data_IF_497195251558
#
_entry.id   IF_497195251558
#
_cell.length_a   1.000
_cell.length_b   1.000
_cell.length_c   1.000
_cell.angle_alpha   90.00
_cell.angle_beta   90.00
_cell.angle_gamma   90.00
#
_symmetry.space_group_name_H-M   'P 1'
#
loop_
_entity.id
_entity.type
_entity.pdbx_description
1 polymer ?
#
# COMPACT_ATOMS: atom_id res chain seq x y z
N UNK A 1 -9.78 -4.53 -6.43
CA UNK A 1 -8.24 -4.70 -6.83
C UNK A 1 -8.57 -4.51 -8.09
N UNK A 2 -7.21 -3.61 -8.20
CA UNK A 2 -7.19 -3.54 -10.43
C UNK A 2 -5.82 -3.67 -10.64
N UNK A 3 -5.88 -4.15 -11.93
CA UNK A 3 -4.43 -4.34 -12.35
C UNK A 3 -3.59 -3.47 -13.24
N UNK A 4 -2.56 -2.99 -12.63
CA UNK A 4 -1.73 -2.00 -13.00
C UNK A 4 -1.14 -1.65 -14.40
N UNK A 5 -1.89 -2.22 -15.12
CA UNK A 5 -1.32 -2.57 -16.53
C UNK A 5 -1.90 -1.15 -17.95
N UNK A 6 -3.03 -1.08 -17.22
CA UNK A 6 -3.71 0.00 -17.65
C UNK A 6 -4.39 1.47 -17.07
N UNK A 7 -3.55 1.95 -15.99
CA UNK A 7 -4.13 3.27 -15.02
C UNK A 7 -2.74 4.24 -15.91
N UNK A 8 -4.09 5.70 -15.73
CA UNK A 8 -3.25 7.06 -15.87
C UNK A 8 -3.41 7.39 -15.28
N UNK A 9 -2.89 9.04 -14.54
CA UNK A 9 -3.06 9.42 -13.86
C UNK A 9 -4.31 9.51 -12.83
N UNK A 10 -4.32 9.20 -11.46
CA UNK A 10 -6.06 9.35 -11.24
C UNK A 10 -5.67 10.42 -9.71
N UNK A 11 -7.06 10.96 -9.65
CA UNK A 11 -7.56 12.12 -8.70
C UNK A 11 -7.23 11.09 -7.55
N UNK A 12 -6.44 10.53 -6.71
CA UNK A 12 -6.69 10.22 -5.48
C UNK A 12 -6.49 11.29 -4.11
N UNK A 13 -7.32 11.72 -3.47
CA UNK A 13 -7.06 12.21 -2.31
C UNK A 13 -5.67 11.84 -1.15
N UNK A 14 -5.60 11.12 -1.14
CA UNK A 14 -4.23 10.51 -0.73
C UNK A 14 -3.42 9.23 -1.10
N UNK A 15 -2.72 9.20 -2.43
CA UNK A 15 -2.00 8.60 -3.15
C UNK A 15 -0.58 7.76 -2.48
N UNK A 16 -1.04 6.85 -1.40
CA UNK A 16 0.31 6.09 -0.73
C UNK A 16 1.11 5.17 -1.78
N UNK A 17 2.71 5.81 -1.90
CA UNK A 17 3.31 5.18 -2.80
C UNK A 17 4.00 4.06 -2.51
N UNK A 18 3.21 2.93 -2.26
CA UNK A 18 3.80 1.68 -2.10
C UNK A 18 3.70 1.01 -0.57
N UNK A 19 3.35 -0.22 -0.61
CA UNK A 19 4.02 -0.99 0.76
C UNK A 19 5.23 -1.83 0.73
N UNK A 20 5.35 -1.75 2.18
CA UNK A 20 6.71 -2.50 2.33
C UNK A 20 6.15 -4.01 2.24
N UNK A 21 7.79 -4.37 2.07
CA UNK A 21 7.60 -6.50 1.58
C UNK A 21 7.09 -7.17 2.97
N UNK A 22 7.14 -5.88 4.28
CA UNK A 22 6.42 -6.55 5.37
C UNK A 22 5.14 -5.79 5.77
N UNK A 23 4.64 -5.46 5.06
CA UNK A 23 2.88 -4.25 4.74
C UNK A 23 2.99 -3.33 5.18
N UNK A 24 4.31 -2.63 5.59
CA UNK A 24 3.98 -1.44 6.24
C UNK A 24 3.47 -0.57 5.29
N UNK A 25 2.34 0.57 6.31
CA UNK A 25 2.03 1.53 5.62
C UNK A 25 2.83 3.06 5.73
N UNK A 26 3.79 3.92 4.84
CA UNK A 26 4.48 4.86 5.10
C UNK A 26 5.52 4.43 6.38
N UNK A 27 5.77 5.01 7.58
CA UNK A 27 7.05 3.92 8.14
C UNK A 27 6.18 3.46 9.27
N UNK A 28 5.05 2.99 9.04
CA UNK A 28 4.65 2.39 10.84
C UNK A 28 4.78 1.01 9.88
N UNK A 29 5.87 0.66 10.55
CA UNK A 29 6.70 -0.76 11.26
C UNK A 29 5.98 -1.23 11.77
N UNK A 30 5.76 -3.33 11.63
CA UNK A 30 5.05 -4.43 12.39
C UNK A 30 4.68 -3.71 14.17
N UNK A 31 3.77 -3.70 14.33
CA UNK A 31 3.08 -4.12 15.96
C UNK A 31 3.08 -2.10 16.29
N UNK A 32 3.10 -1.07 14.85
CA UNK A 32 2.19 0.11 15.13
C UNK A 32 0.81 0.24 15.08
N UNK A 33 0.40 0.97 16.05
CA UNK A 33 -1.45 1.24 16.61
C UNK A 33 -1.66 1.57 14.74
N UNK A 34 -2.83 0.87 14.52
CA UNK A 34 -4.12 1.04 13.83
C UNK A 34 -4.34 2.58 13.69
N UNK A 35 -4.80 2.66 14.61
CA UNK A 35 -5.50 4.32 14.94
C UNK A 35 -4.13 5.44 15.32
N UNK A 36 -3.33 5.09 14.91
CA UNK A 36 -1.90 5.89 15.18
C UNK A 36 -2.06 7.18 14.16
N UNK A 37 -1.64 8.35 15.12
CA UNK A 37 -1.51 10.01 14.22
C UNK A 37 -0.07 10.06 13.70
N UNK A 38 0.11 11.20 12.86
CA UNK A 38 1.15 11.98 12.41
C UNK A 38 2.24 11.70 13.59
N UNK A 39 3.46 10.74 13.50
CA UNK A 39 4.61 11.04 14.67
C UNK A 39 5.90 10.56 14.42
N UNK A 40 6.77 10.49 15.53
CA UNK A 40 8.27 10.64 15.20
C UNK A 40 8.27 8.72 15.66
N UNK A 41 8.86 8.25 14.23
CA UNK A 41 9.30 6.14 14.73
C UNK A 41 10.40 5.98 14.26
N UNK A 42 10.69 5.09 15.02
CA UNK A 42 12.11 4.61 14.76
C UNK A 42 12.45 3.52 13.85
N UNK A 43 13.09 3.79 12.87
CA UNK A 43 12.84 2.83 11.91
C UNK A 43 13.27 1.16 11.95
N UNK A 44 12.82 0.35 11.44
CA UNK A 44 13.22 -0.72 12.25
C UNK A 44 14.60 -1.57 11.10
N UNK A 45 15.35 -2.38 11.37
CA UNK A 45 16.87 -3.10 11.11
C UNK A 45 16.57 -2.56 9.21
N UNK A 46 15.42 -4.07 9.06
CA UNK A 46 15.30 -4.01 7.38
C UNK A 46 15.08 -2.90 6.51
N UNK A 47 14.61 -1.73 7.37
CA UNK A 47 13.87 -0.39 6.82
C UNK A 47 15.61 0.52 6.85
N UNK A 48 16.68 0.06 7.65
CA UNK A 48 17.50 0.44 7.71
C UNK A 48 18.91 0.44 6.34
N UNK A 49 18.52 -0.78 6.56
CA UNK A 49 19.31 -1.61 5.52
C UNK A 49 19.09 -1.37 4.23
N UNK A 50 17.74 -1.68 3.50
CA UNK A 50 16.84 -1.18 2.97
C UNK A 50 17.59 0.10 1.95
N UNK A 51 17.58 1.34 2.86
CA UNK A 51 17.69 2.72 2.35
C UNK A 51 19.18 2.92 2.65
N UNK A 52 20.20 1.74 3.19
CA UNK A 52 21.20 2.51 2.95
C UNK A 52 22.61 2.67 1.57
N UNK A 53 21.84 2.43 0.88
CA UNK A 53 21.40 2.48 -0.74
C UNK A 53 21.94 3.58 -1.08
N UNK A 54 20.79 4.20 -0.51
CA UNK A 54 20.67 6.07 -0.72
C UNK A 54 21.76 7.10 0.50
N UNK A 55 22.53 5.93 1.54
CA UNK A 55 23.71 6.72 2.10
C UNK A 55 24.95 6.62 1.61
N UNK A 56 25.12 5.90 0.43
CA UNK A 56 26.55 5.15 0.42
C UNK A 56 26.53 4.50 0.90
N UNK A 57 25.94 2.89 1.01
CA UNK A 57 25.73 1.60 1.43
C UNK A 57 26.58 2.28 3.05
N UNK A 58 26.07 3.34 3.85
CA UNK A 58 26.40 3.29 5.21
C UNK A 58 25.08 3.28 6.45
N UNK A 59 25.28 2.54 7.02
CA UNK A 59 23.95 2.06 7.58
C UNK A 59 24.16 2.96 8.79
N UNK A 60 25.26 3.48 9.50
CA UNK A 60 25.70 4.50 10.26
C UNK A 60 25.54 6.21 9.79
N UNK A 61 24.73 6.42 8.63
CA UNK A 61 24.60 7.30 8.58
C UNK A 61 22.91 7.52 8.33
N UNK A 62 22.20 6.15 8.25
CA UNK A 62 20.74 6.44 7.91
C UNK A 62 20.60 7.18 8.82
N UNK A 63 19.28 8.29 9.08
CA UNK A 63 18.91 8.61 10.23
C UNK A 63 17.41 7.83 10.89
N UNK A 64 17.89 7.50 12.13
CA UNK A 64 17.55 6.39 13.04
C UNK A 64 15.61 6.54 13.06
N UNK A 65 15.49 7.65 12.97
CA UNK A 65 14.11 8.36 13.41
C UNK A 65 13.56 8.80 12.30
N UNK A 66 12.41 8.87 11.23
CA UNK A 66 11.48 9.10 10.68
C UNK A 66 10.34 9.59 11.52
N UNK A 67 10.01 11.27 10.53
CA UNK A 67 8.50 11.41 10.91
C UNK A 67 7.74 11.28 9.90
N UNK A 68 6.75 10.05 10.38
CA UNK A 68 5.51 9.59 9.88
C UNK A 68 4.32 9.88 10.03
N UNK A 69 3.69 9.90 9.19
CA UNK A 69 1.89 9.66 8.95
C UNK A 69 1.44 8.54 9.18
N UNK A 70 0.39 8.60 10.68
CA UNK A 70 0.34 7.66 11.43
C UNK A 70 -1.50 6.86 10.51
N UNK A 71 -1.39 5.46 10.83
CA UNK A 71 -2.18 4.59 9.79
C UNK A 71 -4.07 5.10 10.00
N UNK A 72 -4.36 6.02 11.42
CA UNK A 72 -5.23 6.26 11.35
C UNK A 72 -5.40 7.81 11.16
N UNK A 73 -4.12 8.67 10.68
CA UNK A 73 -4.35 10.07 9.50
C UNK A 73 -4.34 8.78 8.06
N UNK A 74 -4.15 8.29 7.79
CA UNK A 74 -4.43 7.83 6.16
C UNK A 74 -5.88 7.05 6.35
N UNK A 75 -6.97 6.73 7.41
CA UNK A 75 -7.94 5.91 7.52
C UNK A 75 -8.59 7.21 7.43
N UNK A 76 -8.37 8.62 7.66
CA UNK A 76 -9.05 9.46 7.84
C UNK A 76 -9.22 10.57 6.29
N UNK A 77 -8.65 9.30 5.78
CA UNK A 77 -8.84 9.92 4.29
C UNK A 77 -9.81 9.89 3.31
N UNK A 78 -10.97 10.70 2.32
CA UNK A 78 -11.86 10.50 1.75
C UNK A 78 -11.59 8.60 0.90
N UNK A 79 -10.51 8.96 0.49
CA UNK A 79 -10.13 7.76 -0.86
C UNK A 79 -8.71 7.59 -0.44
N UNK A 80 -8.61 6.30 -0.40
CA UNK A 80 -7.39 5.89 -0.46
C UNK A 80 -6.36 4.86 -1.78
N UNK A 81 -5.65 5.28 -2.12
CA UNK A 81 -5.13 4.41 -3.09
C UNK A 81 -3.66 3.79 -2.71
N UNK A 82 -3.81 2.39 -3.07
CA UNK A 82 -1.86 1.26 -2.90
C UNK A 82 -1.78 0.83 -3.97
N UNK A 83 -0.93 1.85 -4.04
CA UNK A 83 -0.01 0.64 -5.73
C UNK A 83 1.11 -0.63 -4.97
N UNK A 84 0.86 -1.41 -5.68
CA UNK A 84 1.51 -2.69 -5.36
C UNK A 84 2.42 -3.57 -6.54
N UNK A 85 3.55 -3.47 -6.58
CA UNK A 85 4.04 -4.05 -7.77
C UNK A 85 4.90 -4.84 -7.35
N UNK A 86 5.54 -6.32 -7.80
CA UNK A 86 6.38 -7.25 -8.31
C UNK A 86 6.28 -8.05 -7.25
N UNK A 87 6.81 -9.59 -7.50
CA UNK A 87 6.43 -10.69 -6.83
C UNK A 87 7.27 -10.43 -5.47
N UNK A 88 8.32 -9.36 -5.15
CA UNK A 88 8.35 -9.31 -3.63
C UNK A 88 7.44 -8.82 -2.35
N UNK A 89 6.08 -8.14 -3.35
CA UNK A 89 5.28 -8.22 -2.46
C UNK A 89 4.03 -8.64 -2.47
N UNK A 90 4.18 -9.95 -3.07
CA UNK A 90 2.89 -11.00 -3.04
C UNK A 90 2.84 -11.11 -1.38
N UNK A 91 3.43 -11.66 -1.01
CA UNK A 91 3.00 -12.12 0.62
C UNK A 91 2.33 -10.72 1.57
N UNK A 92 2.75 -9.85 1.44
CA UNK A 92 2.33 -8.58 1.91
C UNK A 92 1.17 -8.51 1.20
N UNK A 93 1.04 -8.24 0.20
CA UNK A 93 -0.98 -8.35 -0.56
C UNK A 93 -1.34 -9.46 0.29
N UNK A 94 -1.34 -10.36 0.30
CA UNK A 94 -1.84 -11.71 0.83
C UNK A 94 -2.41 -11.79 1.96
N UNK A 95 -1.21 -11.13 3.09
CA UNK A 95 -1.43 -10.45 4.75
C UNK A 95 -2.57 -9.54 4.66
N UNK A 96 -2.71 -8.48 3.15
CA UNK A 96 -3.62 -7.17 3.72
C UNK A 96 -4.68 -7.52 2.83
N UNK A 97 -5.07 -8.57 2.59
CA UNK A 97 -6.46 -8.71 1.96
C UNK A 97 -7.34 -9.82 2.04
N UNK A 98 -6.24 -11.32 2.44
CA UNK A 98 -7.10 -12.48 2.69
C UNK A 98 -6.88 -13.08 4.40
N UNK A 99 -6.31 -12.18 4.90
CA UNK A 99 -5.68 -12.46 6.40
C UNK A 99 -6.94 -11.08 7.30
N UNK A 100 -6.71 -11.56 8.49
CA UNK A 100 -7.86 -10.45 9.19
C UNK A 100 -6.76 -8.89 9.72
N UNK A 101 -7.35 -8.12 9.29
CA UNK A 101 -6.90 -7.00 10.30
C UNK A 101 -6.10 -7.16 11.29
N UNK A 102 -4.89 -6.85 11.53
CA UNK A 102 -3.77 -6.86 11.86
C UNK A 102 -2.28 -5.78 12.39
N UNK A 103 -2.11 -5.46 13.41
CA UNK A 103 -0.83 -4.51 13.69
C UNK A 103 0.31 -4.51 13.07
N UNK A 104 1.03 -5.94 12.89
CA UNK A 104 1.50 -6.60 12.37
C UNK A 104 1.82 -6.06 10.69
N UNK A 105 0.78 -6.20 10.36
CA UNK A 105 0.68 -5.73 8.35
C UNK A 105 -0.30 -4.58 8.46
N UNK A 106 -0.23 -3.35 8.57
CA UNK A 106 -0.69 -1.84 8.83
C UNK A 106 -1.66 -2.03 7.80
N UNK A 107 -0.93 -2.39 6.62
CA UNK A 107 -2.32 -2.56 5.70
C UNK A 107 -3.38 -2.70 5.55
N UNK A 108 -3.51 -4.26 6.45
CA UNK A 108 -4.53 -5.00 6.32
C UNK A 108 -5.65 -3.77 7.09
N UNK A 109 -5.32 -2.47 7.91
CA UNK A 109 -6.48 -1.66 8.03
C UNK A 109 -6.71 -1.52 7.20
N UNK A 110 -7.10 -1.08 6.03
CA UNK A 110 -7.68 -1.18 4.98
C UNK A 110 -9.01 -1.68 4.66
N UNK A 111 -8.59 -2.60 4.85
CA UNK A 111 -9.89 -3.15 5.00
C UNK A 111 -11.32 -2.56 5.74
N UNK A 112 -11.20 -1.89 6.27
CA UNK A 112 -12.21 -0.85 7.34
C UNK A 112 -12.36 -0.09 7.05
N UNK A 113 -11.46 0.90 5.74
CA UNK A 113 -11.57 1.70 5.32
C UNK A 113 -13.13 2.22 4.58
N UNK A 114 -13.77 2.64 3.80
CA UNK A 114 -14.84 3.21 3.35
C UNK A 114 -14.43 3.35 1.57
N UNK A 115 -13.95 3.38 1.35
CA UNK A 115 -13.03 3.59 -0.05
C UNK A 115 -11.62 3.36 -0.21
N UNK A 116 -11.06 2.62 -0.65
CA UNK A 116 -9.62 1.87 -0.95
C UNK A 116 -9.81 1.35 -2.10
N UNK A 117 -8.95 1.76 -2.48
CA UNK A 117 -8.53 1.02 -3.89
C UNK A 117 -6.88 0.33 -4.31
N UNK A 118 -6.89 -0.94 -4.33
CA UNK A 118 -5.44 -1.08 -4.55
C UNK A 118 -5.50 -1.65 -6.04
N UNK A 119 -4.12 -1.04 -6.49
CA UNK A 119 -3.47 -1.31 -7.63
C UNK A 119 -2.67 -2.12 -7.68
N UNK A 120 -2.43 -3.48 -8.44
CA UNK A 120 -1.62 -4.25 -8.27
C UNK A 120 -0.87 -4.51 -9.63
N UNK A 121 0.26 -5.18 -10.46
CA UNK A 121 0.87 -6.08 -11.23
C UNK A 121 0.56 -7.76 -10.84
N UNK A 122 0.46 -8.36 -12.39
CA UNK A 122 0.36 -10.08 -11.68
C UNK A 122 1.17 -10.79 -11.25
N UNK A 123 2.46 -10.08 -11.39
CA UNK A 123 3.51 -10.23 -10.10
C UNK A 123 3.54 -10.33 -8.70
N UNK A 124 2.28 -9.26 -8.67
CA UNK A 124 2.22 -9.42 -7.00
C UNK A 124 0.62 -10.13 -6.55
N UNK A 125 0.22 -10.44 -7.17
CA UNK A 125 -0.79 -11.86 -7.08
C UNK A 125 -0.69 -13.10 -6.75
N UNK A 126 0.84 -13.29 -6.87
CA UNK A 126 1.37 -14.85 -6.76
C UNK A 126 0.95 -15.39 -5.68
N UNK A 127 0.48 -14.69 -4.54
CA UNK A 127 0.71 -15.59 -3.23
C UNK A 127 -1.07 -15.55 -2.52
N UNK A 128 -1.76 -14.92 -3.73
CA UNK A 128 -3.71 -15.13 -3.63
C UNK A 128 -4.27 -16.24 -4.07
N UNK A 129 -5.17 -16.11 -3.29
CA UNK A 129 -5.86 -17.73 -3.90
C UNK A 129 -6.79 -17.22 -5.19
N UNK A 130 -6.53 -18.71 -5.96
CA UNK A 130 -7.25 -18.74 -7.45
C UNK A 130 -8.67 -17.46 -7.73
N UNK A 131 -9.26 -17.87 -6.48
CA UNK A 131 -10.64 -17.32 -6.53
C UNK A 131 -10.77 -15.75 -6.75
N UNK A 132 -10.03 -15.71 -5.66
CA UNK A 132 -9.62 -13.85 -5.08
C UNK A 132 -9.50 -13.56 -6.49
N UNK A 133 -8.23 -13.79 -7.15
CA UNK A 133 -7.73 -13.06 -8.41
C UNK A 133 -8.77 -13.17 -9.68
N UNK A 134 -9.64 -14.37 -9.71
CA UNK A 134 -10.29 -14.19 -10.86
C UNK A 134 -12.02 -13.48 -10.38
N UNK A 135 -12.26 -13.35 -9.31
CA UNK A 135 -13.24 -12.33 -8.59
C UNK A 135 -13.13 -11.50 -9.32
N UNK A 136 -11.45 -10.41 -8.86
CA UNK A 136 -11.26 -9.08 -9.36
C UNK A 136 -11.04 -8.82 -10.69
N UNK A 137 -10.51 -10.04 -11.26
CA UNK A 137 -10.23 -9.75 -12.91
C UNK A 137 -11.55 -9.56 -13.87
N UNK A 138 -12.73 -10.30 -13.04
CA UNK A 138 -14.03 -10.38 -13.80
C UNK A 138 -14.81 -9.07 -12.90
N UNK A 139 -13.96 -8.32 -12.32
CA UNK A 139 -14.87 -6.75 -12.08
C UNK A 139 -13.88 -5.89 -12.81
N UNK A 140 -12.94 -6.30 -13.48
CA UNK A 140 -11.93 -5.48 -14.50
C UNK A 140 -12.76 -4.47 -15.10
N UNK A 141 -13.37 -4.78 -15.97
CA UNK A 141 -14.41 -3.75 -16.34
C UNK A 141 -15.55 -2.77 -15.84
N UNK A 142 -15.37 -3.33 -14.54
CA UNK A 142 -16.70 -2.51 -13.83
C UNK A 142 -15.63 -1.18 -13.29
N UNK A 143 -14.27 -1.53 -13.00
CA UNK A 143 -13.43 -0.96 -12.37
C UNK A 143 -13.17 0.16 -13.31
N UNK A 144 -12.53 -0.30 -14.67
CA UNK A 144 -11.76 0.61 -15.58
C UNK A 144 -13.09 1.71 -15.70
N UNK A 145 -14.08 1.59 -15.51
CA UNK A 145 -15.60 2.93 -16.07
C UNK A 145 -15.30 3.75 -14.76
N UNK A 146 -14.65 3.85 -13.68
CA UNK A 146 -14.47 4.22 -12.34
C UNK A 146 -13.16 4.74 -12.67
N UNK A 147 -12.44 4.41 -13.64
CA UNK A 147 -11.13 5.64 -13.54
C UNK A 147 -11.55 6.33 -14.74
N UNK A 148 -11.89 5.92 -16.10
CA UNK A 148 -12.51 6.57 -17.42
C UNK A 148 -13.39 8.21 -16.78
N UNK A 149 -14.12 7.59 -15.82
CA UNK A 149 -15.35 8.73 -15.54
C UNK A 149 -14.82 9.48 -14.67
N UNK A 150 -14.00 9.53 -13.86
CA UNK A 150 -13.35 10.27 -13.15
C UNK A 150 -12.02 11.18 -13.93
N UNK A 151 -11.35 11.04 -14.93
CA UNK A 151 -10.57 11.65 -15.72
C UNK A 151 -11.36 12.86 -16.28
N UNK A 152 -10.91 14.08 -16.07
CA UNK A 152 -11.30 15.21 -16.33
C UNK A 152 -11.32 15.08 -17.80
N UNK A 153 -12.17 16.25 -18.37
CA UNK A 153 -12.71 16.02 -19.98
C UNK A 153 -11.16 16.23 -20.37
N UNK A 154 -10.61 15.88 -21.58
CA UNK A 154 -9.60 16.66 -22.29
C UNK A 154 -10.22 17.93 -22.80
N UNK A 155 -10.27 19.05 -22.91
CA UNK A 155 -10.24 20.63 -23.68
C UNK A 155 -9.00 20.41 -24.67
#
# INVERSE_FOLDING_TARGET
MLCAEEIGDIHASVTHKGIGPDGHIAFNEPGSSLVSRTRVKTLAQDTLEANARFFGNDISKVPKQALTVGVGTVMDAEEVMILITGAHKAFALYKAIEEGVNHMWTVSAFQQHRHTIMICDEDATLELRVKTVKYFKALSEVHQRLIEEDMPAKE
#
